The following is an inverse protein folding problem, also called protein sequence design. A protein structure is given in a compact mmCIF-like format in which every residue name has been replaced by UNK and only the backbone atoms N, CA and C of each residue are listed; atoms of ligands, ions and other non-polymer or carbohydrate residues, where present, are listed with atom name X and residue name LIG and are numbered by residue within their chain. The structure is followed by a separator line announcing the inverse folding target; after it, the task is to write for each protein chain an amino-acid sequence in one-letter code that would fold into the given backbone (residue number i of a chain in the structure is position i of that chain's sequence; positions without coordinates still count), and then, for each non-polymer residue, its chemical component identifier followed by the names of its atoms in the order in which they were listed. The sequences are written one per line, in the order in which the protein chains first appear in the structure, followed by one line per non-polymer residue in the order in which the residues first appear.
data_IF_128933663556
#
_entry.id   IF_128933663556
#
_cell.length_a   1.000
_cell.length_b   1.000
_cell.length_c   1.000
_cell.angle_alpha   90.00
_cell.angle_beta   90.00
_cell.angle_gamma   90.00
#
_symmetry.space_group_name_H-M   'P 1'
#
loop_
_entity.id
_entity.type
_entity.pdbx_description
1 polymer ?
#
# COMPACT_ATOMS: atom_id res chain seq x y z
N UNK A 1 20.46 3.92 15.88
CA UNK A 1 21.27 3.68 15.10
C UNK A 1 21.08 4.91 14.03
N UNK A 2 21.77 6.18 14.04
CA UNK A 2 21.34 7.20 13.25
C UNK A 2 22.51 7.24 11.86
N UNK A 3 21.19 6.75 11.00
CA UNK A 3 22.06 6.68 9.19
C UNK A 3 21.70 8.11 9.15
N UNK A 4 23.29 8.74 8.94
CA UNK A 4 23.34 9.88 7.95
C UNK A 4 23.69 10.03 6.69
N UNK A 5 23.06 10.54 5.73
CA UNK A 5 23.51 10.96 4.27
C UNK A 5 22.77 10.19 3.42
N UNK A 6 21.86 10.10 2.45
CA UNK A 6 21.67 10.69 1.16
C UNK A 6 21.48 11.91 1.13
N UNK A 7 22.65 12.82 0.48
CA UNK A 7 22.31 14.19 0.09
C UNK A 7 21.42 14.06 -1.69
N UNK A 8 20.28 13.89 -1.06
CA UNK A 8 18.86 13.95 -1.97
C UNK A 8 18.97 15.54 -2.30
N UNK A 9 18.77 15.70 -3.61
CA UNK A 9 18.61 16.98 -3.99
C UNK A 9 17.44 17.18 -3.30
N UNK A 10 16.23 18.60 -3.72
CA UNK A 10 15.14 18.78 -2.76
C UNK A 10 13.85 18.04 -3.61
N UNK A 11 13.93 18.13 -5.06
CA UNK A 11 13.29 17.08 -5.15
C UNK A 11 12.59 15.93 -5.03
N UNK A 12 13.95 15.07 -4.87
CA UNK A 12 14.66 13.39 -4.63
C UNK A 12 13.97 13.37 -2.81
N UNK A 13 13.95 14.76 -2.38
CA UNK A 13 13.86 14.39 -0.67
C UNK A 13 11.85 14.55 -0.63
N UNK A 14 11.58 15.46 -1.37
CA UNK A 14 9.84 15.31 -1.29
C UNK A 14 9.49 14.13 -1.68
N UNK A 15 9.50 13.63 -3.11
CA UNK A 15 9.34 12.22 -3.57
C UNK A 15 9.66 11.33 -2.68
N UNK A 16 10.47 11.26 -1.87
CA UNK A 16 10.88 10.11 -0.73
C UNK A 16 9.66 10.44 0.08
N UNK A 17 9.92 11.40 0.61
CA UNK A 17 8.84 12.18 1.86
C UNK A 17 7.05 11.51 1.64
N UNK A 18 6.88 11.71 0.13
CA UNK A 18 5.66 11.58 -0.18
C UNK A 18 5.19 10.02 -0.23
N UNK A 19 6.29 9.43 -0.98
CA UNK A 19 6.46 7.77 -0.62
C UNK A 19 6.70 7.48 0.47
N UNK A 20 7.10 7.52 1.73
CA UNK A 20 7.55 7.47 2.77
C UNK A 20 5.77 7.56 3.85
N UNK A 21 5.07 8.33 3.17
CA UNK A 21 3.73 8.85 4.01
C UNK A 21 3.24 7.60 4.39
N UNK A 22 2.57 7.20 5.84
CA UNK A 22 1.85 6.28 5.75
C UNK A 22 0.79 6.05 5.26
N UNK A 23 -0.15 7.30 5.21
CA UNK A 23 -1.45 7.48 4.61
C UNK A 23 -1.36 6.73 3.37
N UNK A 24 -0.38 7.65 2.22
CA UNK A 24 0.04 7.04 0.98
C UNK A 24 0.36 5.32 1.27
N UNK A 25 0.94 4.98 1.85
CA UNK A 25 1.57 3.46 2.24
C UNK A 25 0.05 2.72 2.09
N UNK A 26 -0.90 3.35 3.04
CA UNK A 26 -1.99 2.58 3.53
C UNK A 26 -2.85 2.51 2.18
N UNK A 27 -2.95 3.57 1.85
CA UNK A 27 -3.89 3.67 0.79
C UNK A 27 -3.54 2.68 -0.81
N UNK A 28 -2.37 2.36 -1.02
CA UNK A 28 -1.56 1.82 -1.83
C UNK A 28 -1.74 0.41 -1.56
N UNK A 29 -1.78 0.33 -0.35
CA UNK A 29 -1.97 -1.18 0.10
C UNK A 29 -3.01 -1.82 0.37
N UNK A 30 -4.29 -0.97 0.41
CA UNK A 30 -5.43 -0.88 0.12
C UNK A 30 -5.90 -1.95 -1.69
N UNK A 31 -5.48 -0.47 -2.16
CA UNK A 31 -5.51 -0.73 -3.49
C UNK A 31 -5.11 -2.08 -4.08
N UNK A 32 -3.93 -2.55 -3.75
CA UNK A 32 -3.48 -3.75 -4.24
C UNK A 32 -3.94 -4.75 -3.82
N UNK A 33 -4.89 -4.99 -2.92
CA UNK A 33 -5.81 -5.91 -1.63
C UNK A 33 -7.06 -6.29 -2.80
N UNK A 34 -7.51 -5.01 -3.24
CA UNK A 34 -8.50 -4.41 -3.95
C UNK A 34 -8.36 -5.69 -6.00
N UNK A 35 -7.00 -5.33 -6.13
CA UNK A 35 -6.42 -5.80 -7.59
C UNK A 35 -6.41 -7.08 -7.32
N UNK A 36 -6.33 -7.81 -6.20
CA UNK A 36 -6.12 -9.02 -5.71
C UNK A 36 -6.88 -9.79 -6.02
N UNK A 37 -8.06 -9.26 -5.26
CA UNK A 37 -9.60 -9.97 -4.93
C UNK A 37 -10.25 -9.83 -6.35
N UNK A 38 -9.63 -8.89 -7.38
CA UNK A 38 -10.57 -8.57 -8.98
C UNK A 38 -10.05 -10.14 -9.26
N UNK A 39 -8.45 -10.40 -9.51
CA UNK A 39 -8.14 -11.23 -10.27
C UNK A 39 -8.39 -12.65 -9.95
N UNK A 40 -8.57 -12.84 -8.53
CA UNK A 40 -9.23 -14.31 -8.02
C UNK A 40 -10.09 -13.92 -8.57
N UNK A 41 -11.56 -13.35 -8.71
CA UNK A 41 -13.00 -13.24 -9.59
C UNK A 41 -12.54 -13.51 -10.43
N UNK A 42 -11.63 -12.69 -11.47
CA UNK A 42 -11.21 -12.75 -13.18
C UNK A 42 -10.82 -14.40 -13.34
N UNK A 43 -10.23 -15.07 -12.55
CA UNK A 43 -9.71 -15.98 -12.86
C UNK A 43 -10.76 -17.49 -12.03
N UNK A 44 -11.07 -17.17 -11.27
CA UNK A 44 -12.08 -18.19 -10.38
C UNK A 44 -13.48 -18.31 -11.07
N UNK A 45 -14.40 -17.16 -11.14
CA UNK A 45 -15.26 -17.21 -11.56
C UNK A 45 -15.68 -16.56 -13.07
N UNK A 46 -15.05 -16.08 -13.40
CA UNK A 46 -14.92 -15.34 -15.11
C UNK A 46 -14.13 -16.69 -15.97
N UNK A 47 -13.42 -16.79 -15.47
CA UNK A 47 -12.59 -17.87 -16.06
C UNK A 47 -11.64 -16.94 -17.16
N UNK A 48 -10.94 -16.09 -17.28
CA UNK A 48 -10.58 -15.38 -18.50
C UNK A 48 -9.25 -15.19 -18.11
N UNK A 49 -8.60 -15.22 -17.20
CA UNK A 49 -7.54 -15.65 -16.98
C UNK A 49 -6.64 -17.05 -17.01
N UNK A 50 -5.84 -16.72 -17.58
CA UNK A 50 -5.00 -18.75 -17.35
C UNK A 50 -4.06 -18.75 -15.95
N UNK A 51 -4.22 -20.31 -15.50
CA UNK A 51 -3.85 -20.30 -14.11
C UNK A 51 -2.78 -19.76 -13.63
N UNK A 52 -2.00 -20.37 -14.84
CA UNK A 52 -0.16 -20.15 -14.46
C UNK A 52 -0.13 -18.06 -14.34
N UNK A 53 -1.25 -17.54 -15.36
CA UNK A 53 -0.57 -15.74 -15.31
C UNK A 53 -1.68 -15.47 -14.04
N UNK A 54 -2.56 -15.93 -14.04
CA UNK A 54 -3.68 -15.63 -12.83
C UNK A 54 -2.38 -15.81 -11.18
N UNK A 55 -1.61 -17.12 -11.14
CA UNK A 55 -0.46 -17.51 -9.80
C UNK A 55 0.10 -16.56 -9.97
N UNK A 56 1.04 -16.46 -11.20
CA UNK A 56 2.33 -15.57 -11.28
C UNK A 56 2.00 -14.27 -10.90
N UNK A 57 0.64 -13.36 -11.29
CA UNK A 57 -0.02 -11.90 -10.85
C UNK A 57 0.07 -12.20 -9.27
N UNK A 58 -1.21 -13.04 -8.75
CA UNK A 58 -1.61 -13.05 -7.40
C UNK A 58 0.03 -13.29 -6.21
N UNK A 59 1.42 -14.21 -6.67
CA UNK A 59 1.63 -14.53 -5.73
C UNK A 59 2.77 -12.91 -5.74
N UNK A 60 2.67 -11.88 -7.09
CA UNK A 60 3.82 -11.01 -6.85
C UNK A 60 3.07 -9.72 -6.41
N UNK A 61 1.29 -9.61 -6.45
CA UNK A 61 1.12 -8.35 -5.73
C UNK A 61 0.71 -8.76 -4.14
N UNK A 62 0.79 -10.09 -3.82
CA UNK A 62 0.75 -10.83 -2.61
C UNK A 62 1.89 -10.24 -1.87
N UNK A 63 3.20 -10.61 -2.43
CA UNK A 63 4.77 -10.17 -2.15
C UNK A 63 4.82 -8.90 -1.83
N UNK A 64 4.23 -8.15 -2.81
CA UNK A 64 4.24 -6.31 -3.03
C UNK A 64 3.71 -5.90 -1.87
N UNK A 65 2.37 -5.71 -1.39
CA UNK A 65 1.52 -6.00 -0.74
C UNK A 65 2.25 -6.65 0.99
N UNK A 66 2.58 -7.23 1.14
CA UNK A 66 3.88 -8.05 2.63
C UNK A 66 4.68 -6.97 2.94
N UNK A 67 5.50 -6.73 1.66
CA UNK A 67 6.84 -5.71 1.67
C UNK A 67 5.69 -4.35 2.24
N UNK A 68 5.26 -4.14 1.66
CA UNK A 68 4.53 -2.45 1.80
C UNK A 68 3.77 -2.52 3.19
N UNK A 69 3.15 -3.65 3.94
CA UNK A 69 2.54 -3.58 5.08
C UNK A 69 3.72 -4.03 6.30
N UNK A 70 4.97 -4.41 5.80
CA UNK A 70 6.32 -4.19 6.78
C UNK A 70 6.85 -3.14 6.52
N UNK A 71 6.82 -2.75 5.62
CA UNK A 71 7.58 -0.85 5.12
C UNK A 71 6.50 0.19 6.14
N UNK A 72 5.28 0.06 6.00
CA UNK A 72 4.11 0.62 7.13
C UNK A 72 4.34 0.55 8.29
N UNK A 73 4.58 -0.49 8.84
CA UNK A 73 4.90 -0.66 10.24
C UNK A 73 6.45 -0.48 10.74
N UNK A 74 6.88 0.14 9.98
CA UNK A 74 8.98 0.53 10.24
C UNK A 74 8.53 2.00 9.90
N UNK A 75 7.55 2.36 8.70
CA UNK A 75 7.44 4.47 9.29
C UNK A 75 6.40 4.75 10.33
N UNK A 76 5.79 3.96 10.67
CA UNK A 76 4.18 4.26 11.82
C UNK A 76 4.28 2.97 12.17
N UNK A 77 5.12 2.52 13.39
CA UNK A 77 4.89 1.24 14.17
C UNK A 77 3.77 1.86 15.43
N UNK A 78 3.60 2.83 14.92
CA UNK A 78 2.65 2.96 16.46
C UNK A 78 0.70 3.26 15.79
N UNK A 79 0.88 2.89 14.28
CA UNK A 79 -0.19 2.52 13.48
C UNK A 79 -1.48 3.51 13.83
N UNK A 80 -1.12 4.82 13.65
CA UNK A 80 -1.78 5.86 14.04
C UNK A 80 -2.50 6.09 12.64
N UNK A 81 -1.83 6.32 11.36
CA UNK A 81 -2.06 6.19 10.28
C UNK A 81 -3.12 6.22 9.86
N UNK A 82 -3.63 4.07 10.21
CA UNK A 82 -4.81 3.22 9.99
C UNK A 82 -6.26 3.88 10.58
N UNK A 83 -5.70 4.91 11.82
CA UNK A 83 -7.15 5.35 12.64
C UNK A 83 -7.56 6.46 12.16
N UNK A 84 -6.78 7.50 11.66
CA UNK A 84 -7.43 8.12 10.69
C UNK A 84 -8.43 8.22 9.57
N UNK A 85 -8.89 7.14 9.88
CA UNK A 85 -10.72 7.16 9.58
C UNK A 85 -11.19 8.68 9.89
N UNK A 86 -11.82 9.28 8.51
CA UNK A 86 -12.40 10.32 8.80
C UNK A 86 -13.17 10.94 9.16
N UNK A 87 -13.22 11.31 10.21
CA UNK A 87 -14.17 11.82 11.14
C UNK A 87 -14.28 13.27 10.73
N UNK A 88 -15.07 13.40 9.93
CA UNK A 88 -15.45 14.88 9.82
C UNK A 88 -16.68 14.57 11.03
N UNK A 89 -16.59 15.13 11.79
CA UNK A 89 -18.16 15.96 12.48
C UNK A 89 -18.34 17.40 11.91
N UNK A 90 -19.21 17.16 10.70
CA UNK A 90 -19.81 17.79 10.40
C UNK A 90 -21.38 18.27 10.70
N UNK A 91 -21.68 18.66 11.55
CA UNK A 91 -23.30 19.49 11.56
C UNK A 91 -24.29 18.79 11.17
N UNK A 92 -24.86 18.10 12.02
CA UNK A 92 -26.82 18.39 12.64
C UNK A 92 -26.84 18.95 13.59
N UNK A 93 -27.10 20.39 13.00
CA UNK A 93 -28.04 21.37 13.58
C UNK A 93 -29.42 21.21 13.42
#
# INVERSE_FOLDING_TARGET
MKTTLIHLNEQATETLEAMLDPGYISERTERLQAIEDFLIDQWRDAGTIKPDTALTFLDTLRSLRKDLTTFLTSVDPSGEAGCRQTFNPSDNE
#
